data_IF_840762546411
#
_entry.id   IF_840762546411
#
_cell.length_a   1.000
_cell.length_b   1.000
_cell.length_c   1.000
_cell.angle_alpha   90.00
_cell.angle_beta   90.00
_cell.angle_gamma   90.00
#
_symmetry.space_group_name_H-M   'P 1'
#
loop_
_entity.id
_entity.type
_entity.pdbx_description
1 polymer ?
#
# COMPACT_ATOMS: atom_id res chain seq x y z
N UNK A 1 -11.40 0.11 -4.22
CA UNK A 1 -12.19 -1.04 -4.52
C UNK A 1 -13.77 -0.10 -3.81
N UNK A 2 -14.49 -0.24 -5.11
CA UNK A 2 -15.84 -0.08 -4.63
C UNK A 2 -17.05 -1.52 -3.65
N UNK A 3 -17.73 -0.99 -2.86
CA UNK A 3 -18.14 -1.98 -2.46
C UNK A 3 -19.56 -2.27 -3.22
N UNK A 4 -20.27 -3.23 -2.91
CA UNK A 4 -22.03 -3.39 -3.76
C UNK A 4 -22.69 -2.19 -4.20
N UNK A 5 -23.02 -1.14 -3.27
CA UNK A 5 -23.18 0.09 -3.32
C UNK A 5 -22.55 1.09 -3.76
N UNK A 6 -21.54 0.75 -4.63
CA UNK A 6 -20.28 1.98 -5.71
C UNK A 6 -19.48 2.42 -4.15
N UNK A 7 -19.32 2.38 -2.58
CA UNK A 7 -18.66 3.41 -1.87
C UNK A 7 -17.67 3.02 -2.28
N UNK A 8 -16.51 3.89 -1.58
CA UNK A 8 -15.67 3.55 -1.40
C UNK A 8 -15.32 2.78 -0.11
N UNK A 9 -14.72 1.57 -0.61
CA UNK A 9 -14.72 0.95 0.44
C UNK A 9 -13.45 1.31 1.59
N UNK A 10 -13.37 1.68 2.88
CA UNK A 10 -12.09 1.69 3.93
C UNK A 10 -11.56 0.41 4.30
N UNK A 11 -10.25 -0.27 3.58
CA UNK A 11 -9.78 -1.48 4.41
C UNK A 11 -9.47 -1.11 5.73
N UNK A 12 -9.77 -2.32 6.72
CA UNK A 12 -9.22 -2.04 7.57
C UNK A 12 -7.99 -2.46 7.88
N UNK A 13 -7.39 -2.56 8.66
CA UNK A 13 -5.62 -2.67 9.11
C UNK A 13 -5.28 -3.96 8.30
N UNK A 14 -6.11 -5.77 8.80
CA UNK A 14 -5.64 -6.56 8.07
C UNK A 14 -6.19 -6.89 6.74
N UNK A 15 -6.95 -6.07 5.72
CA UNK A 15 -7.34 -6.07 4.79
C UNK A 15 -5.91 -5.48 3.94
N UNK A 16 -5.60 -4.29 4.94
CA UNK A 16 -4.79 -3.56 3.93
C UNK A 16 -2.61 -3.84 4.16
N UNK A 17 -2.66 -4.70 5.18
CA UNK A 17 -1.70 -5.58 5.48
C UNK A 17 -1.63 -6.26 4.24
N UNK A 18 -2.67 -6.84 3.62
CA UNK A 18 -2.63 -8.09 2.74
C UNK A 18 -2.70 -7.43 1.33
N UNK A 19 -3.12 -6.01 1.26
CA UNK A 19 -2.93 -5.53 -0.01
C UNK A 19 -1.08 -4.70 -0.08
N UNK A 20 -1.13 -4.57 0.70
CA UNK A 20 0.96 -4.05 1.07
C UNK A 20 1.47 -5.72 0.36
N UNK A 21 1.04 -7.15 0.63
CA UNK A 21 2.11 -7.73 0.54
C UNK A 21 1.72 -8.69 -0.79
N UNK A 22 0.33 -7.77 -1.66
CA UNK A 22 0.01 -8.31 -2.90
C UNK A 22 1.13 -7.11 -4.03
N UNK A 23 1.20 -5.90 -3.00
CA UNK A 23 1.80 -5.38 -3.74
C UNK A 23 3.41 -5.37 -4.22
N UNK A 24 3.96 -6.12 -2.96
CA UNK A 24 5.66 -6.02 -2.42
C UNK A 24 5.52 -7.22 -3.55
N UNK A 25 5.07 -8.43 -3.68
CA UNK A 25 4.88 -9.55 -4.55
C UNK A 25 5.21 -8.81 -6.10
N UNK A 26 4.69 -7.95 -6.55
CA UNK A 26 4.15 -7.44 -7.96
C UNK A 26 4.89 -5.82 -8.07
N UNK A 27 5.92 -5.63 -7.25
CA UNK A 27 6.74 -4.79 -7.06
C UNK A 27 6.97 -4.23 -8.70
N UNK A 28 7.74 -5.18 -9.28
CA UNK A 28 8.65 -4.79 -10.56
C UNK A 28 7.65 -4.46 -11.60
N UNK A 29 6.35 -5.58 -11.86
CA UNK A 29 5.41 -5.10 -12.63
C UNK A 29 4.59 -3.93 -12.56
N UNK A 30 4.49 -3.33 -11.00
CA UNK A 30 4.12 -1.94 -10.54
C UNK A 30 5.35 -0.76 -11.01
N UNK A 31 6.36 -0.82 -10.46
CA UNK A 31 7.22 0.22 -10.97
C UNK A 31 7.55 0.13 -12.50
N UNK A 32 7.20 -0.79 -13.67
CA UNK A 32 7.37 -0.58 -14.88
C UNK A 32 6.65 0.16 -15.91
N UNK A 33 5.22 0.40 -14.97
CA UNK A 33 3.65 -0.24 -15.78
C UNK A 33 2.98 1.21 -14.68
N UNK A 34 3.46 1.76 -13.86
CA UNK A 34 3.09 2.76 -13.58
C UNK A 34 3.64 4.41 -14.03
N UNK A 35 2.95 5.48 -13.89
CA UNK A 35 3.69 6.87 -14.47
C UNK A 35 5.11 6.89 -13.30
N UNK A 36 5.72 7.39 -14.02
CA UNK A 36 7.17 7.45 -13.61
C UNK A 36 7.62 8.89 -13.97
N UNK A 37 7.53 10.17 -12.33
CA UNK A 37 8.04 11.35 -13.18
C UNK A 37 10.04 10.92 -13.02
N UNK A 38 10.49 10.06 -12.68
CA UNK A 38 11.98 10.03 -12.31
C UNK A 38 11.90 8.20 -12.80
N UNK A 39 13.61 8.00 -12.77
CA UNK A 39 14.20 6.63 -13.39
C UNK A 39 13.65 5.28 -12.69
N UNK A 40 13.70 4.44 -12.86
CA UNK A 40 12.60 3.32 -12.96
C UNK A 40 13.54 2.80 -11.29
N UNK A 41 14.57 2.96 -11.48
CA UNK A 41 14.95 2.34 -9.92
C UNK A 41 14.93 3.04 -8.64
N UNK A 42 14.78 4.47 -8.90
CA UNK A 42 14.28 5.42 -7.61
C UNK A 42 12.76 5.39 -7.82
N UNK A 43 12.19 5.00 -8.62
CA UNK A 43 10.43 4.92 -8.64
C UNK A 43 10.09 3.64 -8.22
N UNK A 44 10.90 2.34 -8.26
CA UNK A 44 10.58 1.70 -7.50
C UNK A 44 11.46 1.44 -6.42
N UNK A 45 12.25 2.18 -5.59
CA UNK A 45 12.93 2.16 -4.62
C UNK A 45 11.75 2.77 -3.63
N UNK A 46 11.01 4.06 -4.55
CA UNK A 46 10.11 4.95 -3.82
C UNK A 46 8.75 3.94 -3.18
N UNK A 47 8.44 3.42 -4.35
CA UNK A 47 7.35 2.76 -3.86
C UNK A 47 7.89 1.67 -2.55
N UNK A 48 8.82 0.77 -3.07
CA UNK A 48 9.50 -0.01 -1.61
C UNK A 48 9.59 0.37 -0.61
N UNK A 49 9.69 1.60 -0.43
CA UNK A 49 10.37 2.46 1.24
C UNK A 49 8.56 2.80 1.52
N UNK A 50 7.56 3.65 0.80
CA UNK A 50 6.29 3.56 1.45
C UNK A 50 5.20 2.28 1.19
N UNK A 51 6.03 1.56 0.80
CA UNK A 51 4.80 0.25 1.30
C UNK A 51 5.41 -0.28 2.61
N UNK A 52 7.21 -0.31 2.87
CA UNK A 52 7.64 -0.75 4.09
C UNK A 52 6.78 0.32 5.62
N UNK A 53 7.13 1.70 4.98
CA UNK A 53 6.40 2.52 6.16
C UNK A 53 4.75 2.43 6.73
N UNK A 54 3.81 1.56 4.95
CA UNK A 54 2.69 1.64 5.84
C UNK A 54 2.69 0.32 6.41
N UNK A 55 3.29 -0.74 6.17
CA UNK A 55 3.43 -1.96 6.76
C UNK A 55 3.76 -1.94 8.17
N UNK A 56 4.70 -0.55 8.53
CA UNK A 56 5.02 -0.86 9.81
C UNK A 56 4.32 -0.13 10.62
N UNK A 57 3.22 1.04 10.33
CA UNK A 57 2.65 1.81 10.57
C UNK A 57 0.97 0.48 10.55
N UNK A 58 0.84 0.02 9.89
CA UNK A 58 -0.51 -0.89 9.92
C UNK A 58 0.02 -1.69 11.14
N UNK A 59 0.73 -2.67 11.39
CA UNK A 59 1.35 -3.41 12.38
C UNK A 59 1.08 -2.97 13.75
N UNK A 60 1.29 -1.62 13.68
CA UNK A 60 1.27 -0.76 15.03
C UNK A 60 -0.04 -0.53 15.49
N UNK A 61 -0.94 -0.07 14.04
CA UNK A 61 -2.32 0.12 14.64
C UNK A 61 -2.99 -1.45 14.96
N UNK A 62 -2.44 -2.43 14.31
CA UNK A 62 -3.01 -3.74 14.98
C UNK A 62 -2.74 -4.36 16.01
N UNK A 63 -1.71 -4.03 16.61
CA UNK A 63 -1.81 -4.24 17.92
C UNK A 63 -2.18 -3.41 18.99
N UNK A 64 -2.57 -1.75 18.57
CA UNK A 64 -3.10 -0.84 19.16
C UNK A 64 -4.80 -0.93 19.04
N UNK A 65 -5.12 -1.84 18.71
CA UNK A 65 -6.88 -1.62 17.54
C UNK A 65 -7.05 -0.52 17.01
N UNK A 66 -6.10 0.69 16.47
CA UNK A 66 -5.92 1.82 15.48
C UNK A 66 -6.45 2.00 14.27
N UNK A 67 -6.57 2.58 13.78
CA UNK A 67 -6.52 3.33 12.60
C UNK A 67 -4.95 3.91 11.92
N UNK A 68 -4.90 4.16 10.69
CA UNK A 68 -3.88 4.70 9.68
C UNK A 68 -4.37 5.57 8.99
N UNK A 69 -3.79 6.74 8.87
CA UNK A 69 -4.41 7.86 8.09
C UNK A 69 -3.01 7.96 7.34
N UNK A 70 -2.83 8.08 5.65
CA UNK A 70 -2.51 8.26 4.51
C UNK A 70 -2.50 9.49 4.09
N UNK A 71 -1.49 10.30 3.45
CA UNK A 71 -1.75 11.40 3.31
C UNK A 71 -0.31 11.79 2.13
#
# INVERSE_FOLDING_TARGET
MRDATGKLRIPDVPDLLREVALLREHLDLIATTTDRPRELEEHRSGIELRLRIIEAASLRARETGGGIVIW
#
